data_IF_898625566786
#
_entry.id   IF_898625566786
#
_cell.length_a   1.000
_cell.length_b   1.000
_cell.length_c   1.000
_cell.angle_alpha   90.00
_cell.angle_beta   90.00
_cell.angle_gamma   90.00
#
_symmetry.space_group_name_H-M   'P 1'
#
loop_
_entity.id
_entity.type
_entity.pdbx_description
1 polymer ?
#
# COMPACT_ATOMS: atom_id res chain seq x y z
N UNK A 1 -13.15 32.65 12.59
CA UNK A 1 -12.50 31.48 13.00
C UNK A 1 -12.30 30.35 11.64
N UNK A 2 -11.28 30.32 11.78
CA UNK A 2 -10.15 29.83 10.51
C UNK A 2 -11.09 28.29 10.70
N UNK A 3 -12.06 27.78 9.93
CA UNK A 3 -11.73 26.16 9.22
C UNK A 3 -10.97 25.98 8.36
N UNK A 4 -10.11 25.36 8.70
CA UNK A 4 -8.91 24.30 7.63
C UNK A 4 -9.95 23.87 7.20
N UNK A 5 -10.15 23.72 5.71
CA UNK A 5 -10.85 23.29 4.81
C UNK A 5 -9.73 21.67 4.96
N UNK A 6 -10.48 20.82 5.34
CA UNK A 6 -9.82 19.84 5.35
C UNK A 6 -9.90 19.06 4.15
N UNK A 7 -9.02 18.52 3.45
CA UNK A 7 -8.34 17.71 2.66
C UNK A 7 -9.45 16.77 1.82
N UNK A 8 -9.93 17.11 0.63
CA UNK A 8 -10.82 16.75 -0.38
C UNK A 8 -9.97 15.15 -0.24
N UNK A 9 -10.34 14.15 -0.54
CA UNK A 9 -9.69 13.04 -1.10
C UNK A 9 -9.48 13.31 -2.30
N UNK A 10 -8.11 13.24 -2.35
CA UNK A 10 -7.81 12.44 -3.83
C UNK A 10 -8.19 11.97 -4.75
N UNK A 11 -9.24 12.28 -5.14
CA UNK A 11 -9.74 10.83 -5.99
C UNK A 11 -8.78 10.06 -6.71
N UNK A 12 -7.68 10.39 -7.36
CA UNK A 12 -6.74 9.10 -7.62
C UNK A 12 -6.62 7.93 -6.51
N UNK A 13 -6.48 8.48 -5.11
CA UNK A 13 -6.32 7.42 -4.38
C UNK A 13 -7.58 6.44 -3.99
N UNK A 14 -8.60 6.66 -4.59
CA UNK A 14 -9.79 5.92 -4.21
C UNK A 14 -10.09 5.13 -5.57
N UNK A 15 -9.53 5.57 -6.52
CA UNK A 15 -9.63 4.83 -8.00
C UNK A 15 -9.00 3.65 -8.03
N UNK A 16 -7.60 3.97 -7.00
CA UNK A 16 -6.39 3.04 -7.32
C UNK A 16 -6.58 1.65 -5.90
N UNK A 17 -7.17 2.01 -5.10
CA UNK A 17 -7.55 1.30 -4.11
C UNK A 17 -7.79 -0.23 -4.33
N UNK A 18 -8.89 -0.62 -5.66
CA UNK A 18 -9.13 -2.07 -5.64
C UNK A 18 -7.81 -2.95 -6.61
N UNK A 19 -7.41 -1.85 -7.37
CA UNK A 19 -6.06 -2.31 -7.77
C UNK A 19 -5.14 -2.55 -6.85
N UNK A 20 -4.53 -1.99 -6.01
CA UNK A 20 -4.24 -2.07 -4.62
C UNK A 20 -4.11 -3.47 -4.22
N UNK A 21 -5.41 -3.73 -3.90
CA UNK A 21 -6.05 -4.78 -2.81
C UNK A 21 -5.76 -6.37 -3.50
N UNK A 22 -6.27 -5.94 -5.13
CA UNK A 22 -5.82 -7.51 -5.99
C UNK A 22 -4.28 -7.14 -6.35
N UNK A 23 -3.82 -6.88 -5.92
CA UNK A 23 -1.85 -6.59 -6.01
C UNK A 23 -1.43 -7.57 -4.71
N UNK A 24 -2.17 -6.82 -3.91
CA UNK A 24 -1.74 -7.63 -2.38
C UNK A 24 -2.50 -8.97 -2.29
N UNK A 25 -3.43 -9.51 -3.62
CA UNK A 25 -4.04 -10.66 -3.01
C UNK A 25 -3.39 -11.81 -4.02
N UNK A 26 -2.13 -11.24 -4.95
CA UNK A 26 -1.27 -11.92 -5.42
C UNK A 26 0.11 -12.25 -4.90
N UNK A 27 0.11 -11.25 -3.51
CA UNK A 27 1.51 -11.35 -2.97
C UNK A 27 1.76 -12.98 -2.34
N UNK A 28 2.90 -13.32 -2.39
CA UNK A 28 3.20 -13.92 -0.98
C UNK A 28 2.22 -14.37 0.65
N UNK A 29 1.77 -15.27 1.29
CA UNK A 29 1.14 -14.97 2.07
C UNK A 29 1.75 -14.54 3.59
N UNK A 30 2.69 -14.36 3.46
CA UNK A 30 3.88 -13.78 4.86
C UNK A 30 3.60 -11.97 4.45
N UNK A 31 3.50 -12.02 3.51
CA UNK A 31 3.21 -10.16 3.04
C UNK A 31 1.91 -9.93 2.86
N UNK A 32 1.22 -10.68 1.86
CA UNK A 32 -0.02 -10.27 2.03
C UNK A 32 -0.99 -10.19 3.51
N UNK A 33 -0.77 -11.05 4.43
CA UNK A 33 -1.37 -10.94 5.85
C UNK A 33 -0.39 -9.86 6.64
N UNK A 34 0.58 -9.45 6.87
CA UNK A 34 1.57 -8.44 6.93
C UNK A 34 0.64 -6.82 6.84
N UNK A 35 0.43 -6.73 5.28
CA UNK A 35 -0.54 -5.39 4.79
C UNK A 35 -1.31 -5.37 5.02
N UNK A 36 -2.13 -6.71 4.98
CA UNK A 36 -3.54 -6.70 5.61
C UNK A 36 -4.26 -5.79 6.61
N UNK A 37 -3.37 -7.08 7.57
CA UNK A 37 -3.46 -6.46 9.28
C UNK A 37 -3.12 -4.98 9.35
N UNK A 38 -1.81 -5.04 8.88
CA UNK A 38 -1.38 -3.46 9.50
C UNK A 38 -1.81 -2.28 8.34
N UNK A 39 -2.35 -2.31 7.04
CA UNK A 39 -1.90 -1.58 6.38
C UNK A 39 -3.90 -0.95 5.97
N UNK A 40 -4.70 -2.42 5.85
CA UNK A 40 -6.17 -2.73 5.49
C UNK A 40 -6.79 -2.37 6.98
N UNK A 41 -6.68 -3.39 8.43
CA UNK A 41 -7.48 -3.65 9.21
C UNK A 41 -6.90 -2.52 10.33
N UNK A 42 -5.72 -1.99 9.92
CA UNK A 42 -5.29 -0.91 11.15
C UNK A 42 -4.84 -1.23 12.37
N UNK A 43 -3.89 -3.01 12.21
CA UNK A 43 -3.43 -3.19 13.43
C UNK A 43 -2.04 -2.65 13.59
N UNK A 44 -1.44 -2.37 14.72
CA UNK A 44 -0.06 -1.71 14.51
C UNK A 44 0.92 -2.77 14.68
N UNK A 45 2.00 -2.60 14.18
CA UNK A 45 3.25 -3.28 13.55
C UNK A 45 3.49 -4.25 14.66
N UNK A 46 3.78 -3.53 16.09
CA UNK A 46 4.13 -3.88 17.46
C UNK A 46 2.94 -5.31 18.19
N UNK A 47 1.67 -4.51 17.86
CA UNK A 47 0.33 -5.94 18.27
C UNK A 47 0.44 -7.26 17.68
N UNK A 48 0.39 -6.91 15.86
CA UNK A 48 1.10 -7.82 15.06
C UNK A 48 2.13 -8.60 15.43
N UNK A 49 3.10 -8.11 15.75
CA UNK A 49 4.31 -8.85 16.25
C UNK A 49 4.23 -9.78 17.74
N UNK A 50 3.51 -9.11 18.25
CA UNK A 50 3.25 -9.79 19.49
C UNK A 50 2.58 -11.06 19.09
N UNK A 51 1.32 -10.46 18.44
CA UNK A 51 0.04 -11.68 18.31
C UNK A 51 0.49 -12.80 17.62
N UNK A 52 1.99 -12.37 16.42
CA UNK A 52 2.72 -13.65 15.44
C UNK A 52 3.71 -14.27 16.76
N UNK A 53 4.07 -13.94 17.80
CA UNK A 53 5.23 -13.99 18.08
C UNK A 53 6.74 -13.92 17.33
N UNK A 54 6.75 -13.16 17.09
CA UNK A 54 7.79 -12.88 16.27
C UNK A 54 8.49 -11.05 16.10
N UNK A 55 9.49 -10.93 16.54
CA UNK A 55 10.05 -9.75 16.43
C UNK A 55 9.43 -8.75 15.73
N UNK A 56 9.46 -7.45 16.36
CA UNK A 56 8.97 -5.92 15.54
C UNK A 56 9.69 -6.22 14.27
N UNK A 57 10.89 -6.33 14.49
CA UNK A 57 11.49 -6.00 12.89
C UNK A 57 11.58 -7.02 12.00
N UNK A 58 10.22 -8.35 12.43
CA UNK A 58 10.57 -9.16 11.22
C UNK A 58 9.25 -8.79 10.59
N UNK A 59 8.05 -7.78 11.45
CA UNK A 59 7.37 -7.24 10.79
C UNK A 59 7.49 -6.17 10.05
N UNK A 60 8.01 -5.41 10.53
CA UNK A 60 8.78 -3.96 9.92
C UNK A 60 9.08 -4.17 8.84
N UNK A 61 10.37 -5.50 8.85
CA UNK A 61 10.66 -6.26 6.95
C UNK A 61 9.26 -6.75 6.24
N UNK A 62 8.42 -7.53 6.69
CA UNK A 62 7.64 -8.05 5.64
C UNK A 62 6.73 -6.65 5.41
N UNK A 63 6.21 -5.61 6.08
CA UNK A 63 5.56 -4.79 5.45
C UNK A 63 6.08 -3.91 4.45
N UNK A 64 7.30 -3.46 5.02
CA UNK A 64 8.30 -2.92 4.08
C UNK A 64 8.50 -3.70 2.34
N UNK A 65 9.12 -4.75 2.73
CA UNK A 65 8.92 -5.96 1.54
C UNK A 65 7.88 -6.19 0.84
N UNK A 66 6.60 -6.12 1.43
CA UNK A 66 5.06 -6.09 0.85
C UNK A 66 4.97 -4.56 0.20
N UNK A 67 5.09 -3.63 0.78
CA UNK A 67 5.36 -2.74 0.13
C UNK A 67 5.87 -2.06 -0.67
N UNK A 68 7.25 -2.57 -0.85
CA UNK A 68 7.75 -2.36 -2.43
C UNK A 68 7.14 -3.43 -3.44
N UNK A 69 6.66 -4.81 -2.88
CA UNK A 69 6.04 -5.60 -4.39
C UNK A 69 4.82 -5.01 -4.66
N UNK A 70 3.91 -4.40 -3.82
CA UNK A 70 2.87 -3.54 -4.39
C UNK A 70 3.34 -2.39 -5.13
N UNK A 71 4.59 -1.91 -4.93
CA UNK A 71 4.85 -0.34 -5.79
C UNK A 71 5.19 -1.25 -7.63
N UNK A 72 5.95 -1.75 -7.12
CA UNK A 72 6.78 -2.99 -8.23
C UNK A 72 5.48 -3.35 -8.97
N UNK A 73 4.55 -4.08 -8.68
CA UNK A 73 3.42 -4.19 -9.56
C UNK A 73 2.81 -3.33 -10.07
N UNK A 74 2.46 -2.35 -9.48
CA UNK A 74 1.91 -0.93 -10.09
C UNK A 74 2.74 -0.49 -11.08
N UNK A 75 3.97 -0.49 -10.40
CA UNK A 75 4.98 0.37 -12.27
C UNK A 75 4.97 -0.83 -13.27
N UNK A 76 4.61 -2.14 -12.99
CA UNK A 76 4.55 -2.72 -14.15
C UNK A 76 3.54 -2.77 -15.47
N UNK A 77 2.31 -2.38 -14.38
CA UNK A 77 0.90 -2.50 -15.21
C UNK A 77 0.75 -0.60 -15.70
N UNK A 78 1.31 0.43 -14.77
CA UNK A 78 1.08 1.69 -15.15
C UNK A 78 2.19 2.57 -14.53
N UNK A 79 2.28 3.81 -15.13
CA UNK A 79 3.36 4.48 -15.31
C UNK A 79 2.48 5.51 -13.73
N UNK A 80 3.78 5.18 -12.66
CA UNK A 80 3.63 6.16 -11.46
C UNK A 80 4.74 7.09 -11.28
N UNK A 81 4.02 8.12 -10.87
CA UNK A 81 5.16 9.31 -10.16
C UNK A 81 5.09 8.98 -8.90
N UNK A 82 5.98 9.16 -8.27
CA UNK A 82 6.61 9.40 -6.53
C UNK A 82 7.48 10.46 -6.31
N UNK A 83 6.91 11.12 -4.90
CA UNK A 83 8.18 11.92 -4.18
C UNK A 83 8.84 10.80 -3.58
N UNK A 84 10.15 12.18 -2.84
CA UNK A 84 11.08 11.49 -2.38
C UNK A 84 11.42 10.90 -0.92
N UNK A 85 9.69 10.84 -0.58
CA UNK A 85 8.59 10.30 0.93
C UNK A 85 8.04 8.77 0.14
N UNK A 86 8.21 8.37 -1.07
CA UNK A 86 7.40 7.49 -1.37
C UNK A 86 6.08 7.53 -2.33
N UNK A 87 5.25 8.43 -1.41
CA UNK A 87 4.16 8.75 -1.77
C UNK A 87 3.85 9.13 -3.20
N UNK A 88 2.79 8.74 -3.71
CA UNK A 88 2.16 8.80 -5.00
C UNK A 88 2.20 10.11 -5.41
N UNK A 89 2.94 10.71 -6.43
CA UNK A 89 2.21 12.45 -7.29
C UNK A 89 1.68 12.16 -8.02
N UNK A 90 1.73 11.45 -9.21
CA UNK A 90 0.98 11.26 -10.27
C UNK A 90 0.65 9.96 -10.69
N UNK A 91 -0.15 9.78 -11.84
CA UNK A 91 -0.10 8.45 -12.37
C UNK A 91 -0.59 8.61 -13.67
N UNK A 92 -0.12 7.94 -14.36
CA UNK A 92 -0.38 8.17 -15.99
C UNK A 92 -0.40 6.48 -16.35
N UNK A 93 -2.14 5.91 -16.51
CA UNK A 93 -2.71 4.94 -17.39
C UNK A 93 -1.52 4.73 -18.44
N UNK A 94 -0.14 3.97 -19.03
CA UNK A 94 -0.04 3.46 -20.10
C UNK A 94 -0.17 2.11 -20.16
N UNK A 95 -1.23 1.96 -21.36
CA UNK A 95 -1.43 0.77 -21.60
C UNK A 95 -2.69 0.07 -21.24
N UNK A 96 -3.74 -0.11 -22.09
CA UNK A 96 -4.22 -1.21 -23.04
C UNK A 96 -4.61 -2.53 -21.92
N UNK A 97 -4.40 -2.86 -20.79
CA UNK A 97 -4.03 -4.22 -20.16
C UNK A 97 -4.81 -4.17 -18.92
N UNK A 98 -5.52 -3.05 -18.30
CA UNK A 98 -6.37 -2.54 -18.03
C UNK A 98 -7.93 -2.94 -18.67
N UNK A 99 -8.44 -4.09 -18.99
CA UNK A 99 -9.81 -3.99 -19.50
C UNK A 99 -10.13 -5.46 -18.52
#
# INVERSE_FOLDING_TARGET
MMVDEEDLPDSAAQDLAPAILQIIQTLPPVYRDALTRVDIEGISQAELAQRLQVSLSTIKSRVQRGRQMVRANLLACCHFEFDRHGKVLDYYQHCSCCC
#
